data_IF_175772403709
#
_entry.id   IF_175772403709
#
_cell.length_a   1.000
_cell.length_b   1.000
_cell.length_c   1.000
_cell.angle_alpha   90.00
_cell.angle_beta   90.00
_cell.angle_gamma   90.00
#
_symmetry.space_group_name_H-M   'P 1'
#
loop_
_entity.id
_entity.type
_entity.pdbx_description
1 polymer ?
#
# COMPACT_ATOMS: atom_id res chain seq x y z
N UNK A 1 -5.90 10.13 -9.00
CA UNK A 1 -4.77 8.96 -9.22
C UNK A 1 -4.96 8.18 -8.03
N UNK A 2 -5.66 7.33 -8.11
CA UNK A 2 -5.74 5.85 -6.40
C UNK A 2 -4.39 6.23 -6.20
N UNK A 3 -3.86 6.25 -4.25
CA UNK A 3 -2.87 5.90 -4.27
C UNK A 3 -1.92 4.93 -4.14
N UNK A 4 -2.48 3.94 -4.88
CA UNK A 4 -2.34 2.31 -4.96
C UNK A 4 -1.10 2.25 -6.49
N UNK A 5 -1.92 3.23 -7.50
CA UNK A 5 -1.44 3.49 -8.31
C UNK A 5 -0.36 4.21 -8.47
N UNK A 6 0.02 4.94 -8.15
CA UNK A 6 1.13 5.65 -7.30
C UNK A 6 2.40 5.07 -7.04
N UNK A 7 2.18 4.15 -5.95
CA UNK A 7 3.14 3.21 -5.44
C UNK A 7 3.17 1.88 -6.29
N UNK A 8 2.57 1.28 -6.92
CA UNK A 8 2.88 0.74 -8.21
C UNK A 8 4.01 1.07 -8.58
N UNK A 9 4.20 2.75 -9.32
CA UNK A 9 4.74 3.25 -10.06
C UNK A 9 6.09 3.70 -9.20
N UNK A 10 6.36 3.66 -8.01
CA UNK A 10 7.25 4.10 -7.79
C UNK A 10 8.00 2.60 -7.09
N UNK A 11 7.19 0.96 -6.89
CA UNK A 11 8.15 0.48 -7.08
C UNK A 11 8.47 0.06 -8.08
N UNK A 12 8.39 0.34 -9.43
CA UNK A 12 8.33 -0.19 -10.69
C UNK A 12 9.52 0.71 -11.10
N UNK A 13 9.72 1.74 -10.46
CA UNK A 13 10.71 3.06 -10.57
C UNK A 13 12.23 2.27 -9.86
N UNK A 14 12.12 1.94 -8.90
CA UNK A 14 13.12 1.27 -8.29
C UNK A 14 13.20 -0.53 -8.80
N UNK A 15 12.62 -1.07 -10.00
CA UNK A 15 13.12 -2.17 -11.00
C UNK A 15 12.43 -3.47 -9.50
N UNK A 16 11.94 -2.94 -8.29
CA UNK A 16 11.77 -4.36 -7.61
C UNK A 16 10.12 -4.71 -8.03
N UNK A 17 10.18 -6.58 -8.24
CA UNK A 17 8.85 -7.15 -7.77
C UNK A 17 8.11 -6.92 -7.23
N UNK A 18 6.49 -7.40 -7.29
CA UNK A 18 5.97 -7.41 -6.46
C UNK A 18 6.18 -8.59 -5.54
N UNK A 19 6.89 -9.43 -5.80
CA UNK A 19 7.42 -10.46 -4.82
C UNK A 19 8.19 -10.00 -3.36
N UNK A 20 9.52 -9.38 -4.22
CA UNK A 20 10.44 -8.42 -3.35
C UNK A 20 9.48 -7.95 -1.86
N UNK A 21 8.87 -6.61 -2.38
CA UNK A 21 8.23 -6.01 -1.81
C UNK A 21 7.37 -6.69 -0.68
N UNK A 22 6.17 -7.62 -0.95
CA UNK A 22 5.76 -8.17 -0.47
C UNK A 22 6.64 -8.83 0.85
N UNK A 23 7.87 -8.93 0.15
CA UNK A 23 8.31 -9.84 1.73
C UNK A 23 9.16 -8.83 2.64
N UNK A 24 9.39 -7.82 2.45
CA UNK A 24 9.89 -6.75 2.86
C UNK A 24 8.64 -6.44 3.69
N UNK A 25 7.68 -6.05 3.22
CA UNK A 25 6.26 -5.90 4.28
C UNK A 25 5.88 -6.87 4.61
N UNK A 26 6.27 -7.99 4.62
CA UNK A 26 5.84 -9.01 5.51
C UNK A 26 4.20 -9.46 5.33
N UNK A 27 3.90 -9.41 3.78
CA UNK A 27 2.58 -9.44 3.60
C UNK A 27 2.70 -10.16 2.35
N UNK A 28 1.69 -10.84 2.18
CA UNK A 28 1.59 -11.86 0.48
C UNK A 28 1.35 -11.05 -0.73
N UNK A 29 2.46 -11.35 -1.68
CA UNK A 29 2.11 -10.69 -3.08
C UNK A 29 0.57 -10.24 -3.42
N UNK A 30 -0.14 -11.09 -3.44
CA UNK A 30 -1.60 -10.81 -3.31
C UNK A 30 -2.14 -9.63 -2.08
N UNK A 31 -1.70 -9.56 -1.58
CA UNK A 31 -2.39 -8.37 -0.61
C UNK A 31 -1.35 -7.47 -1.54
N UNK A 32 -0.15 -7.38 -1.77
CA UNK A 32 0.40 -6.13 -2.56
C UNK A 32 -0.19 -5.67 -3.57
N UNK A 33 -0.61 -6.75 -4.47
CA UNK A 33 -1.50 -6.48 -6.31
C UNK A 33 -2.34 -5.86 -5.44
N UNK A 34 -3.75 -6.39 -4.71
CA UNK A 34 -4.54 -5.64 -4.13
C UNK A 34 -4.44 -4.29 -3.82
N UNK A 35 -3.40 -3.98 -2.96
CA UNK A 35 -3.20 -2.57 -2.79
C UNK A 35 -2.54 -1.73 -3.72
N UNK A 36 -2.02 -2.30 -4.72
CA UNK A 36 -2.06 -1.16 -5.98
C UNK A 36 -3.26 -1.70 -7.17
N UNK A 37 -3.82 -2.00 -7.24
CA UNK A 37 -4.44 -1.97 -7.54
C UNK A 37 -5.88 -1.05 -7.26
N UNK A 38 -5.28 -0.64 -5.85
CA UNK A 38 -6.78 0.19 -5.20
C UNK A 38 -8.09 -0.54 -4.77
N UNK A 39 -7.79 -2.20 -4.61
CA UNK A 39 -8.70 -2.94 -3.65
C UNK A 39 -9.10 -3.29 -2.68
N UNK A 40 -7.56 -2.75 -2.30
CA UNK A 40 -7.61 -2.86 -0.31
C UNK A 40 -6.76 -1.35 -0.19
N UNK A 41 -6.61 -0.32 0.81
CA UNK A 41 -6.23 0.25 1.07
C UNK A 41 -5.21 0.19 2.18
N UNK A 42 -3.82 0.69 1.98
CA UNK A 42 -2.97 -0.02 2.88
C UNK A 42 -3.18 0.48 4.16
N UNK A 43 -2.66 -0.09 5.10
CA UNK A 43 -2.68 0.83 6.67
C UNK A 43 -1.20 1.40 6.50
N UNK A 44 -1.05 2.29 7.52
CA UNK A 44 -0.46 3.81 8.16
C UNK A 44 0.74 3.33 8.08
N UNK A 45 1.40 1.65 8.35
CA UNK A 45 2.50 1.47 9.09
C UNK A 45 3.37 0.81 7.82
N UNK A 46 1.64 -0.04 6.48
CA UNK A 46 2.63 0.12 5.12
C UNK A 46 2.80 0.64 4.35
N UNK A 47 2.21 2.05 4.26
CA UNK A 47 2.54 3.18 3.80
C UNK A 47 3.42 3.75 4.47
N UNK A 48 3.90 3.59 5.51
CA UNK A 48 5.44 4.38 5.93
C UNK A 48 6.65 3.37 5.42
N UNK A 49 6.27 1.70 5.37
CA UNK A 49 7.55 0.90 5.30
C UNK A 49 7.87 1.35 3.39
N UNK A 50 6.50 1.14 3.21
CA UNK A 50 6.29 1.75 1.06
C UNK A 50 7.52 3.08 0.95
N UNK A 51 7.32 3.89 2.14
CA UNK A 51 7.89 4.89 1.68
C UNK A 51 9.41 5.04 1.95
N UNK A 52 10.12 4.09 3.11
CA UNK A 52 11.44 4.15 2.90
C UNK A 52 11.77 2.78 1.92
N UNK A 53 11.26 1.93 1.32
CA UNK A 53 12.05 1.12 0.07
C UNK A 53 11.75 1.94 -0.72
N UNK A 54 10.63 2.84 -1.32
CA UNK A 54 10.16 3.21 -2.66
C UNK A 54 11.01 4.62 -3.02
N UNK A 55 11.54 5.45 -1.28
CA UNK A 55 12.49 7.07 -0.84
C UNK A 55 11.00 7.69 -1.56
N UNK A 56 9.92 7.50 -0.71
CA UNK A 56 8.77 8.63 -1.29
C UNK A 56 8.18 9.43 0.34
N UNK A 57 8.40 10.39 -0.20
CA UNK A 57 7.63 11.72 0.52
C UNK A 57 6.24 11.25 0.72
N UNK A 58 5.56 10.31 1.89
CA UNK A 58 4.61 9.46 2.17
C UNK A 58 3.31 11.02 2.71
N UNK A 59 3.64 11.96 3.19
CA UNK A 59 3.40 13.12 4.00
C UNK A 59 2.99 14.03 2.42
N UNK A 60 3.68 14.03 1.77
CA UNK A 60 3.26 14.80 0.26
C UNK A 60 2.24 14.30 -0.88
N UNK A 61 2.55 12.26 -0.73
CA UNK A 61 1.83 11.73 -1.33
C UNK A 61 0.57 11.73 -0.92
N UNK A 62 0.11 11.82 0.14
CA UNK A 62 -1.39 11.52 0.86
C UNK A 62 -2.12 13.33 1.06
N UNK A 63 -1.13 14.35 0.77
CA UNK A 63 -1.42 15.90 0.66
C UNK A 63 -1.97 16.07 -0.49
N UNK A 64 -1.30 15.23 -1.60
CA UNK A 64 -1.84 15.62 -3.19
C UNK A 64 -2.94 14.83 -3.53
N UNK A 65 -3.11 13.41 -2.83
CA UNK A 65 -4.35 12.94 -3.58
C UNK A 65 -5.62 12.27 -2.42
N UNK A 66 -5.70 13.18 -1.31
CA UNK A 66 -6.51 13.51 -0.29
C UNK A 66 -6.52 12.21 0.66
N UNK A 67 -6.78 12.23 1.64
CA UNK A 67 -7.14 11.20 2.72
C UNK A 67 -8.33 11.03 2.71
N UNK A 68 -8.95 9.82 2.20
CA UNK A 68 -10.60 8.87 2.66
C UNK A 68 -9.98 8.17 3.93
N UNK A 69 -10.72 8.96 5.05
CA UNK A 69 -10.33 8.01 6.37
C UNK A 69 -12.27 7.09 6.10
N UNK A 70 -11.87 5.70 5.34
CA UNK A 70 -13.11 5.28 5.76
C UNK A 70 -13.02 4.44 6.96
N UNK A 71 -14.18 3.84 7.62
CA UNK A 71 -14.18 3.60 8.93
C UNK A 71 -13.45 2.08 8.89
N UNK A 72 -12.98 1.37 9.98
CA UNK A 72 -12.12 0.55 10.09
C UNK A 72 -13.34 -1.00 9.60
N UNK A 73 -12.48 -1.81 9.30
CA UNK A 73 -13.02 -3.17 8.47
C UNK A 73 -13.90 -3.44 9.47
N UNK A 74 -15.16 -3.90 9.45
CA UNK A 74 -15.94 -4.62 10.75
C UNK A 74 -15.17 -5.68 10.47
N UNK A 75 -14.41 -6.63 12.09
CA UNK A 75 -14.11 -7.59 12.01
C UNK A 75 -14.67 -8.72 11.85
N UNK A 76 -15.01 -9.55 10.23
CA UNK A 76 -15.19 -11.05 10.25
C UNK A 76 -15.44 -11.33 11.57
N UNK A 77 -16.82 -11.98 12.45
CA UNK A 77 -16.51 -13.41 13.31
C UNK A 77 -15.60 -14.32 13.18
N UNK A 78 -14.56 -14.19 14.11
CA UNK A 78 -13.85 -14.99 14.50
C UNK A 78 -14.61 -16.93 14.45
N UNK A 79 -14.75 -17.40 13.62
CA UNK A 79 -14.91 -18.63 13.39
C UNK A 79 -16.75 -18.86 13.16
N UNK A 80 -16.91 -19.46 12.09
CA UNK A 80 -18.21 -19.93 11.75
C UNK A 80 -17.78 -21.74 11.83
#
# INVERSE_FOLDING_TARGET
MEIGHHLKKSRESKRLSQHEVSELLGVSQKTLSNIESGKTQPSVIQLAKMGEIYGLDVLKLLSENGIHLSPPPKKKPIGS
#
